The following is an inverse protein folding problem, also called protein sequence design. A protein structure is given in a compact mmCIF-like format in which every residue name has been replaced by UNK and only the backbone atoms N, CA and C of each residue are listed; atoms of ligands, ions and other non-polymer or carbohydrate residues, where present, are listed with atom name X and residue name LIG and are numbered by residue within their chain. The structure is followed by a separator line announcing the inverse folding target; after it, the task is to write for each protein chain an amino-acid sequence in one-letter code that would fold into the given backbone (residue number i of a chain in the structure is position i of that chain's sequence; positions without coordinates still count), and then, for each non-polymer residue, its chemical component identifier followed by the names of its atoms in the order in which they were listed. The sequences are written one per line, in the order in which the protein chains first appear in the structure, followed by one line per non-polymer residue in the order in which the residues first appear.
data_IF_609570523707
#
_entry.id   IF_609570523707
#
_cell.length_a   1.000
_cell.length_b   1.000
_cell.length_c   1.000
_cell.angle_alpha   90.00
_cell.angle_beta   90.00
_cell.angle_gamma   90.00
#
_symmetry.space_group_name_H-M   'P 1'
#
loop_
_entity.id
_entity.type
_entity.pdbx_description
1 polymer ?
#
# COMPACT_ATOMS: atom_id res chain seq x y z
N UNK A 1 10.96 -8.62 1.87
CA UNK A 1 10.79 -7.90 2.66
C UNK A 1 10.56 -6.54 2.35
N UNK A 2 9.58 -5.66 2.81
CA UNK A 2 8.71 -4.60 2.42
C UNK A 2 9.86 -3.37 2.96
N UNK A 3 10.18 -2.06 1.68
CA UNK A 3 10.59 -1.20 2.06
C UNK A 3 9.89 -0.13 2.38
N UNK A 4 8.71 0.48 1.09
CA UNK A 4 7.46 1.33 1.52
C UNK A 4 6.16 0.66 1.20
N UNK A 5 5.57 1.28 1.73
CA UNK A 5 4.05 1.07 1.15
C UNK A 5 3.27 2.18 0.96
N UNK A 6 2.98 2.91 -0.16
CA UNK A 6 2.01 3.75 -0.99
C UNK A 6 0.51 3.95 -0.89
N UNK A 7 -0.25 4.69 -0.58
CA UNK A 7 -1.50 4.58 -0.76
C UNK A 7 -1.90 5.15 -2.04
N UNK A 8 -2.41 4.41 -3.51
CA UNK A 8 -3.10 4.64 -4.38
C UNK A 8 -4.00 4.91 -4.69
N UNK A 9 -4.29 6.19 -5.51
CA UNK A 9 -6.18 6.76 -5.52
C UNK A 9 -6.16 6.44 -7.26
N UNK A 10 -7.23 6.44 -7.04
CA UNK A 10 -8.16 6.30 -8.21
C UNK A 10 -8.05 7.98 -9.18
N UNK A 11 -7.56 8.31 -10.36
CA UNK A 11 -7.29 9.78 -10.61
C UNK A 11 -8.60 10.08 -11.17
N UNK A 12 -9.88 8.95 -11.50
CA UNK A 12 -10.64 9.90 -12.08
C UNK A 12 -11.65 10.28 -10.99
N UNK A 13 -11.83 9.95 -9.45
CA UNK A 13 -12.48 9.98 -8.58
C UNK A 13 -11.83 10.84 -7.30
N UNK A 14 -10.39 10.50 -7.66
CA UNK A 14 -9.60 11.05 -6.43
C UNK A 14 -10.15 10.19 -4.99
N UNK A 15 -10.08 8.35 -5.35
CA UNK A 15 -10.82 7.60 -4.18
C UNK A 15 -9.51 6.70 -3.99
N UNK A 16 -9.55 6.93 -2.90
CA UNK A 16 -8.50 5.38 -2.22
C UNK A 16 -8.67 4.58 -2.71
N UNK A 17 -7.87 3.91 -3.41
CA UNK A 17 -8.12 2.08 -3.88
C UNK A 17 -7.49 1.19 -3.76
N UNK A 18 -6.29 1.61 -2.71
CA UNK A 18 -5.37 0.23 -2.51
C UNK A 18 -4.03 0.78 -2.17
N UNK A 19 -2.97 -0.16 -1.87
CA UNK A 19 -1.93 0.05 -1.15
C UNK A 19 -0.73 -0.14 -2.34
N UNK A 20 0.03 0.33 -2.24
CA UNK A 20 1.44 -0.22 -3.48
C UNK A 20 2.64 -0.70 -2.41
N UNK A 21 2.82 -2.02 -2.33
CA UNK A 21 4.23 -2.59 -1.83
C UNK A 21 5.33 -2.29 -2.70
N UNK A 22 6.60 -1.81 -2.05
CA UNK A 22 7.92 -1.90 -2.94
C UNK A 22 8.50 -2.57 -1.95
N UNK A 23 9.25 -3.41 -2.50
CA UNK A 23 10.37 -4.29 -1.79
C UNK A 23 11.73 -3.93 -1.78
N UNK A 24 11.96 -4.70 -0.74
CA UNK A 24 14.01 -3.89 -0.84
C UNK A 24 14.38 -5.20 -1.77
N UNK A 25 15.81 -4.44 -2.55
CA UNK A 25 16.15 -5.47 -3.27
C UNK A 25 15.77 -5.52 -4.50
N UNK A 26 14.68 -4.95 -4.77
CA UNK A 26 14.03 -5.54 -5.74
C UNK A 26 12.89 -3.96 -6.37
N UNK A 27 12.92 -4.38 -8.11
CA UNK A 27 12.31 -3.66 -8.74
C UNK A 27 11.19 -3.93 -8.87
N UNK A 28 10.75 -4.76 -8.65
CA UNK A 28 8.60 -5.53 -8.49
C UNK A 28 8.14 -3.91 -7.32
N UNK A 29 6.90 -4.29 -8.04
CA UNK A 29 5.81 -3.36 -7.05
C UNK A 29 4.55 -4.71 -7.19
N UNK A 30 3.83 -4.01 -5.76
CA UNK A 30 2.85 -4.81 -5.95
C UNK A 30 1.80 -4.07 -5.58
N UNK A 31 0.64 -4.16 -6.32
CA UNK A 31 -0.89 -3.73 -5.84
C UNK A 31 -1.49 -4.41 -4.77
N UNK A 32 -2.15 -3.81 -3.78
CA UNK A 32 -3.12 -4.60 -3.00
C UNK A 32 -4.52 -3.85 -2.55
N UNK A 33 -5.34 -4.86 -2.88
CA UNK A 33 -6.62 -4.41 -3.09
C UNK A 33 -7.16 -3.96 -1.41
N UNK A 34 -8.31 -3.02 -1.24
CA UNK A 34 -9.27 -2.86 0.19
C UNK A 34 -9.79 -3.64 0.24
N UNK A 35 -8.94 -5.19 0.75
CA UNK A 35 -9.83 -6.36 1.27
C UNK A 35 -9.29 -7.03 2.17
N UNK A 36 -10.48 -6.95 3.21
CA UNK A 36 -9.71 -7.80 4.26
C UNK A 36 -9.25 -9.54 4.71
N UNK A 37 -9.81 -9.61 3.67
CA UNK A 37 -9.49 -11.22 3.17
C UNK A 37 -8.66 -11.01 2.18
N UNK A 38 -7.87 -10.42 2.03
CA UNK A 38 -6.64 -10.45 1.09
C UNK A 38 -5.39 -10.29 2.24
N UNK A 39 -4.70 -11.42 2.29
CA UNK A 39 -3.61 -11.68 2.97
C UNK A 39 -2.51 -10.22 2.93
N UNK A 40 -2.38 -9.68 2.00
CA UNK A 40 -1.27 -8.55 1.46
C UNK A 40 -1.62 -7.20 2.40
N UNK A 41 -3.23 -7.64 2.21
CA UNK A 41 -3.61 -6.24 2.90
C UNK A 41 -3.60 -6.38 4.35
N UNK A 42 -3.95 -7.35 5.27
CA UNK A 42 -3.44 -7.83 6.44
C UNK A 42 -1.85 -7.79 7.13
N UNK A 43 -1.56 -8.63 6.01
CA UNK A 43 0.45 -7.83 6.23
C UNK A 43 0.40 -6.18 6.31
N UNK A 44 0.19 -5.45 5.98
CA UNK A 44 -0.13 -4.54 5.39
C UNK A 44 0.03 -3.67 7.05
N UNK A 45 -1.79 -4.04 7.36
CA UNK A 45 -2.31 -3.59 8.75
C UNK A 45 -1.30 -4.04 9.49
N UNK A 46 -0.59 -4.97 9.80
CA UNK A 46 0.52 -5.66 10.44
C UNK A 46 2.08 -4.55 11.13
N UNK A 47 1.91 -4.69 9.43
CA UNK A 47 3.41 -3.47 9.41
C UNK A 47 3.40 -2.19 9.64
N UNK A 48 2.07 -1.54 9.64
CA UNK A 48 1.59 -0.13 9.88
C UNK A 48 1.50 -0.47 11.59
N UNK A 49 0.80 -1.34 12.33
CA UNK A 49 0.64 -1.43 13.37
C UNK A 49 1.98 -1.15 13.98
N UNK A 50 3.37 -1.64 14.07
CA UNK A 50 4.59 -2.52 14.29
C UNK A 50 5.12 -1.24 13.82
N UNK A 51 4.78 0.13 13.19
CA UNK A 51 5.54 1.48 13.40
C UNK A 51 5.78 1.99 11.81
N UNK A 52 5.47 0.91 10.91
CA UNK A 52 5.74 1.05 9.74
C UNK A 52 4.92 2.52 9.28
N UNK A 53 5.79 3.57 8.26
CA UNK A 53 5.03 4.43 7.84
C UNK A 53 4.31 4.51 6.06
N UNK A 54 3.11 4.78 6.02
CA UNK A 54 2.32 4.78 5.07
C UNK A 54 2.48 5.97 3.97
N UNK A 55 3.61 6.61 2.88
CA UNK A 55 3.47 7.39 2.24
C UNK A 55 1.97 7.70 1.49
N UNK A 56 1.19 8.72 2.10
CA UNK A 56 0.37 9.17 1.25
C UNK A 56 0.66 10.62 0.34
N UNK A 57 0.13 10.24 -1.34
CA UNK A 57 0.21 11.12 -2.43
C UNK A 57 -0.74 10.84 -2.98
N UNK A 58 -2.21 11.97 -2.26
CA UNK A 58 -3.32 11.71 -2.83
C UNK A 58 -3.28 13.08 -4.39
N UNK A 59 -3.77 12.41 -5.44
CA UNK A 59 -3.72 13.42 -6.39
C UNK A 59 -4.40 14.53 -6.44
N UNK A 60 -3.74 15.58 -6.86
CA UNK A 60 -4.52 17.20 -7.02
C UNK A 60 -5.63 17.57 -7.81
#
# INVERSE_FOLDING_TARGET
MIDTIEKTYDIIDNTFCGYRITYQNSNKQKLVPLDEANTDYQAIQTWIADGGTVIDNPPE
#
